data_IF_670171998642
#
_entry.id   IF_670171998642
#
_cell.length_a   1.000
_cell.length_b   1.000
_cell.length_c   1.000
_cell.angle_alpha   90.00
_cell.angle_beta   90.00
_cell.angle_gamma   90.00
#
_symmetry.space_group_name_H-M   'P 1'
#
loop_
_entity.id
_entity.type
_entity.pdbx_description
1 polymer ?
#
# COMPACT_ATOMS: atom_id res chain seq x y z
N UNK A 1 -14.16 -6.66 -19.44
CA UNK A 1 -14.24 -5.81 -18.58
C UNK A 1 -13.62 -6.22 -16.96
N UNK A 2 -13.00 -5.84 -16.28
CA UNK A 2 -12.62 -6.36 -14.91
C UNK A 2 -14.23 -6.54 -13.80
N UNK A 3 -14.22 -7.27 -13.39
CA UNK A 3 -15.53 -7.18 -11.89
C UNK A 3 -14.56 -7.01 -10.89
N UNK A 4 -13.54 -6.61 -10.88
CA UNK A 4 -12.28 -6.25 -9.63
C UNK A 4 -12.50 -4.80 -9.11
N UNK A 5 -12.83 -4.55 -7.95
CA UNK A 5 -12.74 -2.79 -7.51
C UNK A 5 -11.39 -2.10 -7.95
N UNK A 6 -10.02 -3.49 -8.32
CA UNK A 6 -8.57 -2.51 -8.39
C UNK A 6 -9.14 -3.02 -9.92
N UNK A 7 -9.03 -2.05 -10.65
CA UNK A 7 -8.70 -1.57 -11.95
C UNK A 7 -7.26 -0.62 -12.17
N UNK A 8 -6.13 -0.56 -11.75
CA UNK A 8 -4.76 -0.66 -11.82
C UNK A 8 -4.00 -1.58 -12.59
N UNK A 9 -3.78 -1.46 -13.72
CA UNK A 9 -2.82 -2.46 -14.65
C UNK A 9 -2.05 -2.94 -13.96
N UNK A 10 -0.86 -2.09 -13.64
CA UNK A 10 0.38 -2.19 -13.26
C UNK A 10 0.35 -3.40 -11.86
N UNK A 11 -1.05 -2.59 -11.26
CA UNK A 11 -1.09 -3.33 -9.66
C UNK A 11 -1.55 -4.75 -9.67
N UNK A 12 -2.69 -4.85 -10.54
CA UNK A 12 -3.07 -6.36 -10.72
C UNK A 12 -2.15 -7.32 -10.94
N UNK A 13 -1.19 -6.62 -12.30
CA UNK A 13 -0.16 -7.39 -12.79
C UNK A 13 1.44 -7.91 -11.64
N UNK A 14 1.72 -6.94 -10.82
CA UNK A 14 2.49 -7.29 -9.67
C UNK A 14 2.14 -8.06 -8.82
N UNK A 15 0.22 -8.03 -8.32
CA UNK A 15 -0.29 -8.82 -7.36
C UNK A 15 -0.35 -9.79 -7.88
N UNK A 16 -0.61 -10.45 -9.51
CA UNK A 16 -0.87 -11.42 -9.87
C UNK A 16 0.43 -12.35 -9.83
N UNK A 17 1.30 -11.65 -10.06
CA UNK A 17 2.76 -12.12 -10.32
C UNK A 17 3.79 -12.27 -8.39
N UNK A 18 2.49 -11.51 -7.68
CA UNK A 18 3.41 -11.94 -5.80
C UNK A 18 2.90 -13.53 -5.78
N UNK A 19 3.82 -14.01 -4.99
CA UNK A 19 3.76 -15.31 -3.91
C UNK A 19 3.38 -15.65 -3.21
N UNK A 20 3.48 -16.74 -2.26
CA UNK A 20 2.95 -16.61 -0.73
C UNK A 20 3.93 -15.73 -0.04
N UNK A 21 3.81 -14.98 0.88
CA UNK A 21 4.78 -13.85 1.76
C UNK A 21 5.04 -12.98 1.01
N UNK A 22 4.74 -12.52 0.06
CA UNK A 22 4.97 -11.27 -0.76
C UNK A 22 4.53 -10.22 0.37
N UNK A 23 5.03 -8.71 0.53
CA UNK A 23 4.75 -7.63 0.94
C UNK A 23 4.51 -6.88 -0.03
N UNK A 24 3.57 -5.99 0.22
CA UNK A 24 2.90 -5.13 -0.05
C UNK A 24 2.77 -3.65 0.93
N UNK A 25 3.57 -2.32 0.48
CA UNK A 25 3.56 -1.52 0.65
C UNK A 25 2.79 -0.41 0.60
N UNK A 26 2.14 -0.15 1.13
CA UNK A 26 1.16 1.36 0.86
C UNK A 26 1.60 2.32 1.85
N UNK A 27 2.29 3.66 1.08
CA UNK A 27 3.26 4.85 1.34
C UNK A 27 3.02 5.73 0.99
N UNK A 28 2.75 6.58 1.81
CA UNK A 28 2.52 8.47 1.02
C UNK A 28 3.31 9.05 0.75
N UNK A 29 3.29 10.50 0.47
CA UNK A 29 4.12 10.86 -0.08
C UNK A 29 5.74 11.20 0.20
N UNK A 30 5.37 11.32 1.73
CA UNK A 30 6.56 11.53 2.55
C UNK A 30 7.43 10.40 3.00
N UNK A 31 7.10 8.90 2.53
CA UNK A 31 8.36 7.72 3.00
C UNK A 31 9.26 8.09 1.66
N UNK A 32 10.30 7.62 2.07
CA UNK A 32 11.23 7.49 0.59
C UNK A 32 11.06 5.98 0.00
N UNK A 33 10.16 5.82 -0.66
CA UNK A 33 10.13 4.94 -1.35
C UNK A 33 11.49 4.50 -2.71
N UNK A 34 11.86 5.40 -3.19
CA UNK A 34 12.39 5.65 -4.07
C UNK A 34 14.12 4.91 -3.42
N UNK A 35 14.67 4.91 -2.45
CA UNK A 35 15.56 4.52 -1.88
C UNK A 35 15.42 3.63 -0.82
N UNK A 36 14.40 3.12 -0.65
CA UNK A 36 13.70 1.88 0.45
C UNK A 36 13.99 1.25 -0.36
N UNK A 37 13.45 0.98 -1.58
CA UNK A 37 12.67 0.12 -2.75
C UNK A 37 14.07 -1.15 -2.73
N UNK A 38 13.62 -2.44 -2.38
CA UNK A 38 14.22 -3.35 -2.66
C UNK A 38 14.93 -3.56 -3.79
N UNK A 39 15.62 -4.71 -4.46
CA UNK A 39 16.10 -5.00 -5.76
C UNK A 39 14.79 -6.11 -6.88
N UNK A 40 14.20 -6.49 -5.70
CA UNK A 40 13.00 -7.33 -6.40
C UNK A 40 11.58 -6.49 -6.08
N UNK A 41 11.71 -5.43 -5.87
CA UNK A 41 10.11 -4.50 -4.87
C UNK A 41 9.75 -3.63 -6.86
N UNK A 42 8.79 -3.12 -6.95
CA UNK A 42 8.22 -2.57 -8.03
C UNK A 42 7.60 -1.38 -7.64
N UNK A 43 7.90 -0.13 -7.85
CA UNK A 43 7.28 0.95 -7.28
C UNK A 43 6.42 1.38 -8.01
N UNK A 44 5.40 1.55 -7.95
CA UNK A 44 3.82 2.00 -8.28
C UNK A 44 4.15 3.27 -8.00
N UNK A 45 3.68 4.41 -8.11
CA UNK A 45 2.96 6.19 -7.98
C UNK A 45 1.99 6.14 -8.09
N UNK A 46 0.54 6.59 -7.36
CA UNK A 46 -1.01 6.62 -7.55
C UNK A 46 -0.81 8.49 -7.44
N UNK A 47 -0.42 8.92 -6.77
CA UNK A 47 -0.55 10.22 -6.36
C UNK A 47 -0.78 11.60 -7.76
N UNK A 48 -1.83 11.28 -7.84
CA UNK A 48 -2.26 12.67 -8.85
C UNK A 48 -2.05 14.20 -8.09
N UNK A 49 -2.95 14.27 -7.16
CA UNK A 49 -3.34 16.01 -6.01
C UNK A 49 -3.40 15.10 -4.90
N UNK A 50 -2.77 15.97 -4.21
CA UNK A 50 -3.50 15.95 -2.27
C UNK A 50 -4.97 15.98 -2.19
N UNK A 51 -5.20 14.89 -1.46
CA UNK A 51 -6.49 14.02 -0.71
C UNK A 51 -7.30 13.45 -2.14
N UNK A 52 -6.42 13.10 -3.35
CA UNK A 52 -6.60 12.40 -4.46
C UNK A 52 -5.90 10.99 -4.00
N UNK A 53 -6.51 9.77 -4.07
CA UNK A 53 -6.68 8.48 -3.56
C UNK A 53 -5.71 8.34 -2.29
N UNK A 54 -6.23 8.64 -1.21
CA UNK A 54 -5.54 8.11 -0.02
C UNK A 54 -5.53 6.87 0.36
N UNK A 55 -4.25 6.56 0.92
CA UNK A 55 -3.98 5.08 1.54
C UNK A 55 -4.77 4.17 2.12
N UNK A 56 -6.26 4.88 2.69
CA UNK A 56 -7.18 3.91 3.39
C UNK A 56 -7.98 3.31 1.94
N UNK A 57 -8.27 4.63 1.02
CA UNK A 57 -8.62 3.64 -0.58
C UNK A 57 -7.90 2.60 -0.93
N UNK A 58 -6.61 2.87 -1.34
CA UNK A 58 -5.75 2.09 -1.85
C UNK A 58 -5.89 0.32 -1.08
N UNK A 59 -6.01 0.51 0.25
CA UNK A 59 -5.85 -0.48 0.93
C UNK A 59 -7.40 -1.13 0.87
N UNK A 60 -8.64 -0.85 1.10
CA UNK A 60 -9.50 -0.69 0.53
C UNK A 60 -10.05 -1.61 -1.09
N UNK A 61 -9.45 -0.99 -1.69
CA UNK A 61 -9.50 -1.56 -3.01
C UNK A 61 -8.51 -3.25 -3.17
N UNK A 62 -7.66 -2.71 -1.97
CA UNK A 62 -6.69 -4.10 -2.05
C UNK A 62 -7.37 -5.37 -1.41
N UNK A 63 -7.91 -5.30 -0.42
CA UNK A 63 -9.08 -6.03 0.27
C UNK A 63 -9.60 -7.08 -0.11
N UNK A 64 -10.04 -5.78 -1.12
CA UNK A 64 -11.70 -6.99 -2.00
C UNK A 64 -10.71 -8.05 -3.11
N UNK A 65 -9.32 -8.10 -3.14
CA UNK A 65 -8.60 -8.54 -4.42
C UNK A 65 -8.03 -9.66 -3.82
N UNK A 66 -7.16 -9.40 -2.67
CA UNK A 66 -6.23 -10.18 -2.02
C UNK A 66 -6.79 -10.81 -0.87
N UNK A 67 -5.98 -11.90 0.02
CA UNK A 67 -6.10 -12.42 0.97
C UNK A 67 -4.83 -11.74 2.33
N UNK A 68 -5.20 -11.09 3.03
CA UNK A 68 -4.19 -10.47 3.73
C UNK A 68 -3.89 -11.43 4.91
N UNK A 69 -2.71 -11.94 5.51
CA UNK A 69 -2.15 -13.05 6.34
C UNK A 69 -1.61 -12.01 7.47
N UNK A 70 -1.36 -11.04 7.34
CA UNK A 70 -0.95 -10.14 8.08
C UNK A 70 -0.82 -8.37 8.18
N UNK A 71 -1.21 -7.32 8.80
CA UNK A 71 -0.84 -5.96 8.56
C UNK A 71 0.45 -5.48 9.49
N UNK A 72 1.39 -4.75 8.72
CA UNK A 72 1.94 -4.21 9.52
C UNK A 72 2.28 -2.76 9.64
N UNK A 73 2.52 -1.35 10.79
CA UNK A 73 2.00 -0.56 10.38
C UNK A 73 3.20 0.27 10.91
N UNK A 74 3.80 1.41 10.24
CA UNK A 74 4.80 2.34 10.98
C UNK A 74 4.47 2.51 12.61
N UNK A 75 4.75 2.64 13.94
CA UNK A 75 4.40 3.16 14.60
C UNK A 75 4.79 4.28 14.84
N UNK A 76 3.89 4.89 15.61
CA UNK A 76 4.32 6.47 15.58
C UNK A 76 4.71 6.67 16.79
N UNK A 77 5.54 7.42 17.19
CA UNK A 77 5.91 8.12 18.59
C UNK A 77 4.17 8.38 18.98
N UNK A 78 3.62 7.59 20.18
CA UNK A 78 2.83 7.73 20.83
C UNK A 78 3.14 8.53 21.53
N UNK A 79 3.12 9.84 21.56
CA UNK A 79 2.86 10.95 22.36
C UNK A 79 2.08 10.35 24.01
N UNK A 80 2.43 9.84 24.91
CA UNK A 80 1.92 9.46 25.92
C UNK A 80 0.82 10.75 26.61
N UNK A 81 -0.19 10.16 26.51
CA UNK A 81 -1.29 11.09 27.22
C UNK A 81 -0.82 11.27 28.74
N UNK A 82 -0.20 11.86 28.83
CA UNK A 82 0.13 12.15 30.36
C UNK A 82 -1.41 12.94 31.03
N UNK A 83 -2.34 12.20 31.30
CA UNK A 83 -3.36 12.41 32.49
C UNK A 83 -3.01 13.89 33.19
N UNK A 84 -3.16 14.62 33.01
CA UNK A 84 -3.52 15.82 33.88
C UNK A 84 -4.37 15.31 35.18
#
# INVERSE_FOLDING_TARGET
MLLTPLLHPEISAVLAAAGHHSKVLIADGNYPSSTTLGPNAKLVSLNLAPGVVTVTQVLEALVGVIPIEKAETMALITCSTRSL
#
